data_IF_096738536778
#
_entry.id   IF_096738536778
#
_cell.length_a   1.000
_cell.length_b   1.000
_cell.length_c   1.000
_cell.angle_alpha   90.00
_cell.angle_beta   90.00
_cell.angle_gamma   90.00
#
_symmetry.space_group_name_H-M   'P 1'
#
loop_
_entity.id
_entity.type
_entity.pdbx_description
1 polymer ?
#
# COMPACT_ATOMS: atom_id res chain seq x y z
N UNK A 1 -9.28 17.25 95.17
CA UNK A 1 -8.18 18.52 94.62
C UNK A 1 -8.87 18.68 92.98
N UNK A 2 -9.21 19.81 92.16
CA UNK A 2 -8.78 20.90 92.29
C UNK A 2 -6.96 21.10 90.81
N UNK A 3 -7.57 21.15 89.38
CA UNK A 3 -7.05 21.85 89.31
C UNK A 3 -6.72 22.24 88.24
N UNK A 4 -7.64 23.52 87.26
CA UNK A 4 -7.74 23.77 86.08
C UNK A 4 -6.17 24.30 85.53
N UNK A 5 -5.80 24.51 83.77
CA UNK A 5 -5.20 25.58 83.57
C UNK A 5 -4.71 25.68 82.19
N UNK A 6 -5.14 26.77 81.35
CA UNK A 6 -5.00 26.62 79.57
C UNK A 6 -3.98 27.07 79.70
N UNK A 7 -3.50 26.60 77.89
CA UNK A 7 -3.11 28.10 77.14
C UNK A 7 -2.74 27.05 76.06
N UNK A 8 -3.31 27.48 74.59
CA UNK A 8 -2.45 28.28 73.57
C UNK A 8 -1.33 28.28 73.40
N UNK A 9 -0.48 28.42 72.26
CA UNK A 9 -0.62 28.93 70.94
C UNK A 9 0.46 28.50 69.71
N UNK A 10 -0.33 28.50 68.72
CA UNK A 10 1.14 28.96 67.30
C UNK A 10 0.03 28.20 66.20
N UNK A 11 0.47 29.70 65.15
CA UNK A 11 -0.05 29.47 63.89
C UNK A 11 0.88 28.90 62.95
N UNK A 12 0.70 27.85 61.93
CA UNK A 12 1.32 28.32 60.44
C UNK A 12 0.24 28.07 59.38
N UNK A 13 0.19 29.24 58.42
CA UNK A 13 -0.82 29.67 57.14
C UNK A 13 -0.46 28.33 56.07
N UNK A 14 -1.21 28.70 55.36
CA UNK A 14 -1.84 28.18 54.48
C UNK A 14 -0.85 27.61 53.21
N UNK A 15 -1.22 26.11 52.79
CA UNK A 15 -1.01 25.70 51.68
C UNK A 15 -1.83 25.83 50.37
N UNK A 16 -1.61 26.77 49.78
CA UNK A 16 -2.13 26.95 47.97
C UNK A 16 -1.77 25.30 47.74
N UNK A 17 -3.38 24.90 47.04
CA UNK A 17 -3.61 23.57 46.26
C UNK A 17 -2.80 24.56 45.02
N UNK A 18 -2.37 23.87 44.84
CA UNK A 18 -1.55 24.52 43.03
C UNK A 18 -2.68 23.58 42.23
N UNK A 19 -3.53 24.55 41.56
CA UNK A 19 -4.52 24.48 40.46
C UNK A 19 -3.50 24.01 39.28
N UNK A 20 -3.56 22.62 39.21
CA UNK A 20 -3.01 22.41 37.45
C UNK A 20 -4.05 22.54 36.33
N UNK A 21 -3.77 23.81 35.64
CA UNK A 21 -4.46 24.02 34.47
C UNK A 21 -4.71 22.65 33.17
N UNK A 22 -5.95 22.37 33.92
CA UNK A 22 -6.22 20.86 32.28
C UNK A 22 -6.17 21.76 31.07
N UNK A 23 -4.92 21.48 30.63
CA UNK A 23 -4.65 21.87 29.24
C UNK A 23 -5.32 20.96 28.47
N UNK A 24 -6.81 21.59 27.96
CA UNK A 24 -7.97 21.24 26.57
C UNK A 24 -7.13 20.61 26.11
N UNK A 25 -6.91 19.46 25.32
CA UNK A 25 -6.57 18.71 24.67
C UNK A 25 -6.97 19.59 22.84
N UNK A 26 -6.42 20.43 22.91
CA UNK A 26 -6.04 21.22 21.34
C UNK A 26 -6.19 19.94 19.97
N UNK A 27 -7.41 19.80 19.73
CA UNK A 27 -8.07 19.08 18.62
C UNK A 27 -7.73 19.52 17.55
N UNK A 28 -6.92 19.29 17.22
CA UNK A 28 -6.12 19.28 16.09
C UNK A 28 -6.82 18.60 15.13
N UNK A 29 -8.15 18.42 14.77
CA UNK A 29 -8.81 18.09 13.89
C UNK A 29 -7.92 18.30 12.80
N UNK A 30 -7.07 17.92 12.05
CA UNK A 30 -6.98 17.49 10.89
C UNK A 30 -8.34 17.85 9.98
N UNK A 31 -8.54 18.79 9.35
CA UNK A 31 -9.71 18.79 8.87
C UNK A 31 -9.47 18.56 6.84
N UNK A 32 -9.57 17.32 7.00
CA UNK A 32 -9.24 16.59 5.77
C UNK A 32 -10.21 17.27 5.04
N UNK A 33 -9.54 18.19 3.87
CA UNK A 33 -10.96 18.74 3.22
C UNK A 33 -11.35 18.21 2.00
N UNK A 34 -12.68 17.80 2.50
CA UNK A 34 -13.22 16.99 1.42
C UNK A 34 -13.59 17.37 0.11
N UNK A 35 -13.62 16.42 -0.63
CA UNK A 35 -13.05 16.60 -2.18
C UNK A 35 -14.50 16.81 -3.04
N UNK A 36 -14.16 17.39 -3.48
CA UNK A 36 -15.15 18.39 -4.64
C UNK A 36 -15.10 17.11 -5.61
N UNK A 37 -16.77 17.18 -6.18
CA UNK A 37 -17.44 16.02 -6.84
C UNK A 37 -16.67 16.37 -8.49
N UNK A 38 -16.09 17.54 -9.14
CA UNK A 38 -15.31 17.69 -10.03
C UNK A 38 -13.72 17.08 -10.24
N UNK A 39 -13.13 16.97 -8.90
CA UNK A 39 -11.98 16.71 -8.51
C UNK A 39 -12.29 14.88 -8.44
N UNK A 40 -13.17 14.40 -7.68
CA UNK A 40 -13.59 12.96 -7.82
C UNK A 40 -13.63 12.64 -9.30
N UNK A 41 -14.31 13.40 -10.22
CA UNK A 41 -14.63 12.81 -11.91
C UNK A 41 -13.48 12.83 -12.44
N UNK A 42 -12.35 13.77 -12.26
CA UNK A 42 -10.85 13.60 -12.34
C UNK A 42 -10.11 12.63 -11.92
N UNK A 43 -10.47 12.30 -10.82
CA UNK A 43 -9.40 11.67 -10.72
C UNK A 43 -9.93 9.77 -10.92
N UNK A 44 -11.43 9.54 -11.18
CA UNK A 44 -11.97 9.14 -11.58
C UNK A 44 -11.43 8.20 -13.23
N UNK A 45 -10.95 9.15 -13.74
CA UNK A 45 -10.51 8.96 -15.14
C UNK A 45 -9.02 8.23 -14.85
N UNK A 46 -8.13 8.61 -14.10
CA UNK A 46 -7.03 8.31 -13.75
C UNK A 46 -7.01 6.67 -13.08
N UNK A 47 -7.79 6.31 -12.54
CA UNK A 47 -8.25 4.94 -11.74
C UNK A 47 -9.02 3.80 -12.11
N UNK A 48 -9.58 4.61 -13.31
CA UNK A 48 -10.50 3.49 -14.15
C UNK A 48 -9.68 2.12 -15.17
N UNK A 49 -9.93 1.27 -14.53
CA UNK A 49 -9.87 -0.36 -15.72
C UNK A 49 -10.21 -0.04 -17.17
N UNK A 50 -8.79 0.13 -17.27
CA UNK A 50 -8.83 -0.25 -19.70
C UNK A 50 -9.85 -1.36 -19.98
N UNK A 51 -10.32 -1.47 -20.89
CA UNK A 51 -11.20 -2.37 -21.35
C UNK A 51 -9.38 -3.18 -22.04
N UNK A 52 -9.74 -4.65 -21.49
CA UNK A 52 -8.45 -5.86 -22.00
C UNK A 52 -7.56 -5.46 -21.34
N UNK A 53 -7.28 -4.60 -20.26
CA UNK A 53 -6.14 -4.78 -19.08
C UNK A 53 -6.37 -5.75 -18.01
N UNK A 54 -5.50 -6.18 -17.78
CA UNK A 54 -5.37 -7.43 -16.78
C UNK A 54 -5.32 -6.51 -15.43
N UNK A 55 -5.90 -7.04 -14.42
CA UNK A 55 -6.86 -5.95 -13.03
C UNK A 55 -5.68 -6.19 -12.58
N UNK A 56 -4.00 -7.05 -12.10
CA UNK A 56 -2.93 -6.33 -12.12
C UNK A 56 -1.75 -5.10 -12.61
N UNK A 57 -2.40 -5.62 -13.92
CA UNK A 57 -1.77 -4.23 -14.54
C UNK A 57 -2.35 -2.91 -14.35
N UNK A 58 -3.87 -2.95 -13.87
CA UNK A 58 -4.70 -2.05 -13.77
C UNK A 58 -4.22 -1.58 -12.28
N UNK A 59 -4.18 -2.48 -11.31
CA UNK A 59 -3.87 -2.09 -9.78
C UNK A 59 -2.47 -1.34 -9.76
N UNK A 60 -1.50 -2.14 -10.27
CA UNK A 60 -0.01 -1.16 -10.60
C UNK A 60 0.09 -0.14 -11.02
N UNK A 61 -1.09 0.48 -12.23
CA UNK A 61 -1.29 1.68 -12.79
C UNK A 61 -1.96 2.81 -11.58
N UNK A 62 -2.32 2.25 -10.93
CA UNK A 62 -3.47 3.23 -9.67
C UNK A 62 -2.44 3.12 -8.60
N UNK A 63 -1.67 2.23 -8.41
CA UNK A 63 -0.60 2.57 -7.33
C UNK A 63 0.25 3.53 -8.02
N UNK A 64 1.25 3.19 -8.91
CA UNK A 64 1.99 4.40 -9.79
C UNK A 64 1.22 5.54 -9.89
N UNK A 65 -0.06 6.23 -10.15
CA UNK A 65 -0.71 7.29 -10.02
C UNK A 65 -1.38 7.85 -8.65
N UNK A 66 -0.85 7.14 -7.69
CA UNK A 66 -0.54 8.13 -6.57
C UNK A 66 -1.93 7.48 -5.13
N UNK A 67 -2.89 6.17 -5.92
CA UNK A 67 -3.92 5.47 -4.72
C UNK A 67 -3.50 5.63 -3.48
N UNK A 68 -2.72 5.18 -3.13
CA UNK A 68 -1.92 5.15 -1.52
C UNK A 68 -2.24 6.52 -0.86
N UNK A 69 -2.03 7.72 -1.40
CA UNK A 69 -1.52 9.03 -1.23
C UNK A 69 -3.27 9.55 -0.74
N UNK A 70 -4.37 9.10 -1.63
CA UNK A 70 -5.02 8.93 -1.61
C UNK A 70 -6.62 8.87 -0.55
N UNK A 71 -6.72 9.19 0.19
CA UNK A 71 -7.58 9.02 1.61
C UNK A 71 -8.81 8.95 0.79
N UNK A 72 -10.02 8.40 0.99
CA UNK A 72 -11.21 8.41 0.83
C UNK A 72 -12.33 8.05 1.77
N UNK A 73 -13.37 8.67 2.19
CA UNK A 73 -14.24 8.34 2.97
C UNK A 73 -15.10 7.60 1.92
N UNK A 74 -16.14 6.86 3.00
CA UNK A 74 -16.90 6.34 2.42
C UNK A 74 -18.15 6.65 1.40
N UNK A 75 -18.67 7.95 1.82
CA UNK A 75 -19.10 8.81 0.59
C UNK A 75 -18.50 9.22 -0.95
N UNK A 76 -17.02 9.61 -0.44
CA UNK A 76 -16.43 10.46 -1.50
C UNK A 76 -16.20 8.84 -2.11
N UNK A 77 -15.59 7.79 -1.79
CA UNK A 77 -15.25 6.20 -2.31
C UNK A 77 -17.20 5.79 -3.45
N UNK A 78 -18.03 6.49 -2.80
CA UNK A 78 -19.23 6.11 -3.51
C UNK A 78 -19.35 6.92 -4.74
N UNK A 79 -19.10 8.48 -4.34
CA UNK A 79 -19.12 9.20 -5.60
C UNK A 79 -18.31 9.47 -6.94
N UNK A 80 -17.09 8.58 -6.22
CA UNK A 80 -15.76 8.46 -7.48
C UNK A 80 -16.59 7.40 -8.64
N UNK A 81 -17.45 6.57 -7.73
CA UNK A 81 -18.30 5.64 -8.96
C UNK A 81 -17.82 4.72 -9.54
N UNK A 82 -18.26 4.01 -10.62
CA UNK A 82 -17.24 2.81 -10.90
C UNK A 82 -15.91 3.01 -11.87
N UNK A 83 -14.91 2.34 -11.52
CA UNK A 83 -13.66 2.01 -11.59
C UNK A 83 -13.34 0.50 -12.12
N UNK A 84 -13.67 -0.57 -11.87
CA UNK A 84 -13.78 -1.39 -12.14
C UNK A 84 -14.47 -1.88 -13.58
N UNK A 85 -15.45 -0.94 -13.69
CA UNK A 85 -16.38 -2.11 -14.98
C UNK A 85 -17.33 -2.99 -14.47
N UNK A 86 -17.23 -3.54 -12.95
CA UNK A 86 -17.66 -5.10 -12.45
C UNK A 86 -18.77 -4.40 -11.16
N UNK A 87 -19.57 -3.92 -11.35
CA UNK A 87 -20.57 -3.41 -10.68
C UNK A 87 -20.62 -4.34 -8.99
N UNK A 88 -20.32 -5.08 -8.79
CA UNK A 88 -19.66 -6.12 -7.43
C UNK A 88 -18.31 -5.61 -6.64
N UNK A 89 -17.49 -5.32 -7.85
CA UNK A 89 -16.75 -4.68 -7.17
C UNK A 89 -16.25 -3.12 -6.85
N UNK A 90 -17.16 -2.38 -8.00
CA UNK A 90 -17.09 -1.26 -6.99
C UNK A 90 -18.14 -0.76 -6.10
N UNK A 91 -19.29 -2.10 -5.86
CA UNK A 91 -20.51 -1.66 -4.76
C UNK A 91 -19.38 -1.97 -3.57
N UNK A 92 -17.99 -2.41 -3.52
CA UNK A 92 -17.12 -2.86 -2.45
C UNK A 92 -16.12 -1.72 -2.18
N UNK A 93 -15.36 -1.22 -3.63
CA UNK A 93 -14.44 0.05 -3.30
C UNK A 93 -15.44 1.31 -2.71
N UNK A 94 -16.78 1.77 -2.95
CA UNK A 94 -17.53 2.20 -2.09
C UNK A 94 -17.79 1.88 -0.96
N UNK A 95 -17.72 0.99 0.18
CA UNK A 95 -17.93 0.17 0.67
C UNK A 95 -17.35 0.53 2.38
N UNK A 96 -17.72 1.05 3.67
CA UNK A 96 -17.50 1.35 4.22
C UNK A 96 -17.53 2.33 5.31
N UNK A 97 -17.24 2.50 6.59
CA UNK A 97 -17.36 4.13 7.56
C UNK A 97 -16.08 5.03 7.80
N UNK A 98 -15.05 4.22 7.56
CA UNK A 98 -13.75 4.62 7.69
C UNK A 98 -12.72 5.17 6.99
N UNK A 99 -12.11 6.24 6.59
CA UNK A 99 -11.69 6.68 5.83
C UNK A 99 -10.36 5.65 5.63
N UNK A 100 -10.01 5.36 4.13
CA UNK A 100 -9.03 4.45 3.95
C UNK A 100 -8.89 4.93 2.42
N UNK A 101 -7.51 5.07 1.94
CA UNK A 101 -6.36 5.10 1.04
C UNK A 101 -7.20 4.01 -0.37
N UNK A 102 -7.51 4.44 -1.42
CA UNK A 102 -8.05 3.92 -2.34
C UNK A 102 -7.49 3.06 -2.89
N UNK A 103 -5.93 3.28 -2.72
CA UNK A 103 -4.93 1.88 -3.30
C UNK A 103 -5.42 0.63 -2.19
N UNK A 104 -5.93 0.71 -0.40
CA UNK A 104 -6.65 -0.41 0.39
C UNK A 104 -7.62 -0.84 0.05
N UNK A 105 -8.79 0.31 -0.83
CA UNK A 105 -10.12 -0.24 -1.04
C UNK A 105 -9.99 -0.88 -2.54
N UNK A 106 -9.07 -0.41 -3.32
CA UNK A 106 -8.97 -1.77 -4.47
C UNK A 106 -8.59 -2.88 -4.09
N UNK A 107 -7.45 -2.95 -3.39
CA UNK A 107 -6.62 -4.42 -2.65
C UNK A 107 -8.15 -5.29 -1.72
N UNK A 108 -8.71 -4.54 -1.13
CA UNK A 108 -10.27 -5.41 -0.41
C UNK A 108 -11.19 -5.81 -1.27
N UNK A 109 -11.70 -4.87 -2.63
CA UNK A 109 -12.76 -5.05 -3.37
C UNK A 109 -12.34 -6.11 -4.06
N UNK A 110 -10.94 -6.40 -4.57
CA UNK A 110 -10.59 -7.40 -5.68
C UNK A 110 -10.26 -8.93 -4.91
N UNK A 111 -9.98 -8.53 -3.46
CA UNK A 111 -9.69 -9.80 -2.85
C UNK A 111 -10.89 -10.18 -2.49
N UNK A 112 -12.21 -10.01 -2.24
CA UNK A 112 -13.63 -10.05 -1.84
C UNK A 112 -14.31 -10.66 -2.91
N UNK A 113 -13.63 -10.17 -4.34
CA UNK A 113 -14.16 -10.87 -5.76
C UNK A 113 -13.66 -12.45 -6.13
N UNK A 114 -12.23 -12.07 -6.22
CA UNK A 114 -11.45 -13.16 -6.10
C UNK A 114 -10.80 -13.67 -5.07
N UNK A 115 -11.17 -14.55 -4.34
CA UNK A 115 -10.65 -15.09 -2.91
C UNK A 115 -9.67 -15.52 -2.76
N UNK A 116 -9.21 -16.44 -4.26
CA UNK A 116 -8.55 -17.34 -4.25
C UNK A 116 -6.93 -16.58 -5.23
N UNK A 117 -5.67 -16.52 -5.42
CA UNK A 117 -4.61 -15.89 -5.75
C UNK A 117 -5.35 -16.31 -7.29
N UNK A 118 -5.02 -17.91 -7.66
CA UNK A 118 -5.50 -18.31 -8.37
C UNK A 118 -6.47 -17.90 -9.90
N UNK A 119 -7.50 -17.23 -8.78
CA UNK A 119 -8.76 -16.86 -9.49
C UNK A 119 -8.49 -15.61 -10.46
N UNK A 120 -7.70 -14.78 -10.07
CA UNK A 120 -7.15 -13.65 -10.68
C UNK A 120 -6.28 -14.27 -12.03
N UNK A 121 -7.30 -14.13 -13.12
CA UNK A 121 -6.77 -14.51 -14.60
C UNK A 121 -5.35 -13.92 -14.75
N UNK A 122 -4.16 -14.09 -14.86
CA UNK A 122 -3.02 -12.99 -14.61
C UNK A 122 -2.26 -13.88 -15.99
N UNK A 123 -2.15 -13.70 -17.58
CA UNK A 123 -1.18 -14.53 -18.31
C UNK A 123 -0.63 -13.21 -18.85
N UNK A 124 0.36 -13.09 -18.37
CA UNK A 124 1.55 -12.27 -19.03
C UNK A 124 1.81 -13.35 -20.40
N UNK A 125 2.46 -12.36 -20.76
CA UNK A 125 3.27 -13.33 -22.29
C UNK A 125 4.44 -12.80 -22.03
N UNK A 126 5.35 -13.64 -23.01
CA UNK A 126 7.48 -13.54 -22.83
C UNK A 126 7.49 -12.19 -22.72
N UNK A 127 7.98 -11.47 -21.96
CA UNK A 127 8.74 -10.66 -21.75
C UNK A 127 9.93 -10.17 -22.77
N UNK A 128 10.17 -8.87 -23.24
CA UNK A 128 11.12 -8.97 -24.35
C UNK A 128 12.52 -7.59 -24.09
N UNK A 129 11.94 -6.82 -23.00
CA UNK A 129 12.80 -5.52 -22.59
C UNK A 129 12.58 -6.16 -20.79
N UNK A 130 13.87 -5.14 -20.42
CA UNK A 130 14.51 -5.04 -19.16
C UNK A 130 13.10 -4.25 -18.25
N UNK A 131 12.45 -3.50 -18.94
CA UNK A 131 11.37 -2.54 -18.41
C UNK A 131 10.06 -3.54 -18.44
N UNK A 132 9.75 -4.22 -19.65
CA UNK A 132 8.95 -5.21 -19.18
C UNK A 132 8.76 -6.47 -18.63
N UNK A 133 9.94 -6.76 -18.42
CA UNK A 133 10.67 -7.63 -17.41
C UNK A 133 10.34 -7.94 -15.61
N UNK A 134 10.55 -5.79 -15.29
CA UNK A 134 10.68 -5.12 -13.87
C UNK A 134 9.20 -4.99 -13.72
N UNK A 135 8.62 -4.61 -14.97
CA UNK A 135 7.08 -4.42 -15.17
C UNK A 135 5.99 -5.90 -14.41
N UNK A 136 6.88 -6.84 -15.41
CA UNK A 136 6.10 -8.20 -15.00
C UNK A 136 6.16 -8.23 -13.50
N UNK A 137 7.58 -7.86 -13.32
CA UNK A 137 8.11 -8.85 -11.53
C UNK A 137 6.65 -7.59 -10.98
N UNK A 138 6.77 -6.47 -10.78
CA UNK A 138 5.91 -5.44 -9.78
C UNK A 138 5.26 -5.94 -9.96
N UNK A 139 4.29 -6.48 -11.27
CA UNK A 139 2.64 -7.07 -11.30
C UNK A 139 2.07 -8.17 -10.31
N UNK A 140 3.38 -9.39 -10.73
CA UNK A 140 3.15 -10.51 -10.11
C UNK A 140 3.58 -10.49 -8.72
N UNK A 141 3.92 -9.20 -8.03
CA UNK A 141 4.07 -8.02 -6.56
C UNK A 141 2.48 -7.90 -5.98
N UNK A 142 2.39 -7.37 -6.97
CA UNK A 142 0.90 -6.65 -6.64
C UNK A 142 -0.06 -7.99 -6.49
N UNK A 143 -0.53 -9.16 -6.75
CA UNK A 143 -0.93 -10.23 -6.36
C UNK A 143 -0.59 -10.67 -4.95
N UNK A 144 1.32 -10.90 -4.55
CA UNK A 144 1.18 -10.80 -3.38
C UNK A 144 0.59 -9.90 -2.50
N UNK A 145 0.46 -9.06 -2.39
CA UNK A 145 -0.11 -7.81 -2.23
C UNK A 145 -1.46 -7.63 -1.79
N UNK A 146 -2.69 -8.46 -2.58
CA UNK A 146 -3.64 -8.52 -2.00
C UNK A 146 -3.93 -9.59 -1.69
N UNK A 147 -3.25 -10.72 -1.63
CA UNK A 147 -3.63 -11.72 -1.00
C UNK A 147 -2.85 -12.13 0.85
N UNK A 148 -1.75 -11.14 0.80
CA UNK A 148 -1.10 -10.20 2.06
C UNK A 148 -2.02 -10.03 3.16
N UNK A 149 -1.00 -10.24 4.50
CA UNK A 149 -2.84 -9.64 5.81
C UNK A 149 -2.67 -7.98 5.20
N UNK A 150 -3.61 -7.41 4.72
CA UNK A 150 -3.54 -6.57 4.82
C UNK A 150 -3.54 -5.21 6.15
N UNK A 151 -4.03 -5.82 7.38
CA UNK A 151 -3.84 -5.53 8.61
C UNK A 151 -2.69 -6.06 9.56
N UNK A 152 -1.84 -6.36 8.93
CA UNK A 152 -0.49 -6.72 9.46
C UNK A 152 0.07 -5.01 9.11
N UNK A 153 0.25 -4.43 9.66
CA UNK A 153 1.50 -3.25 9.73
C UNK A 153 2.80 -3.33 9.07
N UNK A 154 3.11 -4.94 9.48
CA UNK A 154 4.65 -4.92 8.63
C UNK A 154 4.47 -5.92 7.45
N UNK A 155 3.39 -6.23 6.84
CA UNK A 155 2.87 -6.24 5.53
C UNK A 155 3.03 -5.57 4.42
N UNK A 156 4.01 -5.68 3.36
CA UNK A 156 4.36 -4.70 2.24
C UNK A 156 2.65 -4.46 1.96
N UNK A 157 2.51 -3.17 1.91
CA UNK A 157 1.56 -2.37 0.49
C UNK A 157 2.06 -2.00 -0.49
N UNK A 158 3.13 -1.60 -0.23
CA UNK A 158 3.65 -1.26 -1.47
C UNK A 158 4.51 -2.65 -2.45
N UNK A 159 4.19 -2.57 -3.50
CA UNK A 159 4.73 -3.99 -4.05
C UNK A 159 6.09 -3.82 -4.60
N UNK A 160 6.59 -2.92 -4.26
CA UNK A 160 8.17 -2.42 -4.55
C UNK A 160 8.77 -3.07 -3.41
N UNK A 161 8.18 -3.32 -2.20
CA UNK A 161 8.81 -3.58 -1.25
C UNK A 161 8.72 -5.05 -1.06
N UNK A 162 7.67 -5.45 -1.71
CA UNK A 162 7.70 -7.09 -1.28
C UNK A 162 8.89 -7.92 -1.90
N UNK A 163 9.06 -8.54 -1.13
CA UNK A 163 10.27 -10.15 -1.40
C UNK A 163 10.20 -10.32 -2.17
N UNK A 164 10.49 -10.88 -3.05
CA UNK A 164 10.29 -11.90 -4.27
C UNK A 164 10.36 -13.11 -3.79
N UNK A 165 9.26 -13.96 -4.25
CA UNK A 165 8.94 -15.33 -3.29
C UNK A 165 9.66 -16.10 -4.78
N UNK A 166 9.76 -17.61 -4.29
CA UNK A 166 10.61 -18.31 -5.85
C UNK A 166 9.50 -18.52 -6.63
N UNK A 167 8.54 -18.93 -6.65
CA UNK A 167 7.07 -19.06 -7.33
C UNK A 167 7.49 -17.63 -7.95
N UNK A 168 7.58 -16.36 -8.09
CA UNK A 168 7.67 -15.34 -8.52
C UNK A 168 8.88 -15.13 -9.63
N UNK A 169 10.02 -15.66 -8.81
CA UNK A 169 11.56 -15.71 -9.51
C UNK A 169 11.20 -16.64 -10.70
N UNK A 170 10.37 -17.36 -10.50
CA UNK A 170 10.21 -18.76 -11.56
C UNK A 170 9.74 -17.92 -12.90
N UNK A 171 8.61 -18.06 -12.43
CA UNK A 171 7.34 -16.89 -13.09
C UNK A 171 8.25 -15.92 -14.23
N UNK A 172 9.10 -15.07 -13.45
CA UNK A 172 10.10 -14.05 -14.05
C UNK A 172 10.95 -14.85 -15.10
N UNK A 173 11.62 -15.45 -14.61
CA UNK A 173 13.04 -15.99 -15.30
C UNK A 173 12.12 -17.42 -16.36
N UNK A 174 11.10 -17.92 -16.45
CA UNK A 174 10.32 -18.55 -18.10
C UNK A 174 10.29 -17.83 -18.85
N UNK A 175 9.51 -16.61 -18.57
CA UNK A 175 9.00 -15.68 -19.51
C UNK A 175 9.80 -14.73 -20.40
N UNK A 176 11.44 -15.03 -19.57
CA UNK A 176 12.63 -13.70 -20.09
C UNK A 176 12.75 -14.34 -21.41
N UNK A 177 13.81 -13.01 -21.99
CA UNK A 177 14.53 -13.67 -23.03
C UNK A 177 15.70 -14.71 -22.88
N UNK A 178 15.98 -15.32 -23.87
CA UNK A 178 16.96 -15.99 -23.39
C UNK A 178 18.35 -16.30 -23.42
N UNK A 179 18.49 -14.84 -23.49
CA UNK A 179 19.79 -13.93 -23.35
C UNK A 179 19.76 -13.75 -21.93
N UNK A 180 18.94 -13.61 -21.17
CA UNK A 180 18.78 -12.80 -19.68
C UNK A 180 18.25 -14.09 -18.72
N UNK A 181 17.23 -15.29 -19.15
CA UNK A 181 17.03 -15.84 -18.62
C UNK A 181 18.15 -16.90 -17.43
N UNK A 182 19.37 -17.20 -18.35
CA UNK A 182 20.73 -17.81 -17.82
C UNK A 182 21.22 -16.92 -16.55
N UNK A 183 21.18 -15.56 -16.64
CA UNK A 183 21.80 -14.29 -15.86
C UNK A 183 20.86 -14.44 -14.77
N UNK A 184 19.23 -14.71 -15.00
CA UNK A 184 18.84 -14.24 -14.04
C UNK A 184 18.78 -15.51 -13.34
N UNK A 185 18.75 -16.53 -13.57
CA UNK A 185 18.77 -18.01 -12.71
C UNK A 185 20.06 -18.09 -11.78
N UNK A 186 20.95 -17.32 -11.85
CA UNK A 186 22.32 -17.13 -11.44
C UNK A 186 22.27 -16.28 -10.07
N UNK A 187 20.99 -15.54 -10.23
CA UNK A 187 21.18 -14.10 -9.03
C UNK A 187 20.61 -14.70 -7.87
N UNK A 188 21.70 -14.47 -6.69
CA UNK A 188 21.82 -14.99 -5.64
C UNK A 188 20.33 -14.79 -4.59
N UNK A 189 20.15 -16.02 -3.75
CA UNK A 189 19.08 -15.52 -2.64
C UNK A 189 20.03 -15.30 -1.26
N UNK A 190 20.07 -14.01 -0.68
CA UNK A 190 20.92 -13.77 0.48
C UNK A 190 20.19 -14.39 1.79
N UNK A 191 20.84 -15.50 1.96
CA UNK A 191 20.62 -16.06 3.54
C UNK A 191 19.04 -16.59 3.48
N UNK A 192 19.15 -17.03 2.32
CA UNK A 192 17.05 -17.89 2.15
C UNK A 192 15.93 -16.82 1.77
N UNK A 193 16.21 -15.58 2.04
CA UNK A 193 15.05 -14.60 1.60
C UNK A 193 15.80 -13.63 0.04
N UNK A 194 14.88 -13.86 -0.52
CA UNK A 194 15.00 -13.48 -1.98
C UNK A 194 14.70 -11.53 -1.61
N UNK A 195 15.68 -11.17 -2.83
CA UNK A 195 15.70 -9.40 -2.59
C UNK A 195 13.93 -9.38 -2.66
N UNK A 196 13.96 -7.94 -2.31
CA UNK A 196 12.76 -7.21 -2.37
C UNK A 196 12.29 -6.32 -4.18
N UNK A 197 10.83 -6.56 -4.39
CA UNK A 197 11.15 -6.27 -6.09
C UNK A 197 11.75 -5.21 -6.50
N UNK A 198 11.71 -4.04 -6.07
CA UNK A 198 12.83 -2.71 -5.66
C UNK A 198 14.34 -3.10 -6.06
N UNK A 199 14.63 -4.39 -5.34
CA UNK A 199 16.50 -4.21 -5.74
C UNK A 199 16.81 -5.36 -6.68
N UNK A 200 15.75 -5.99 -6.97
CA UNK A 200 15.53 -7.08 -7.86
C UNK A 200 15.30 -5.97 -9.47
N UNK A 201 14.92 -5.18 -9.55
CA UNK A 201 14.66 -4.40 -10.33
C UNK A 201 15.96 -3.67 -10.70
N UNK A 202 16.32 -3.07 -10.01
CA UNK A 202 18.05 -2.33 -9.69
C UNK A 202 18.69 -3.00 -10.72
N UNK A 203 18.79 -4.50 -9.74
CA UNK A 203 19.69 -5.68 -10.69
C UNK A 203 19.39 -6.16 -11.91
N UNK A 204 18.34 -6.10 -12.35
CA UNK A 204 18.06 -6.13 -13.66
C UNK A 204 18.93 -4.80 -14.57
N UNK A 205 18.11 -3.27 -14.01
CA UNK A 205 18.79 -2.37 -15.00
C UNK A 205 20.47 -2.14 -14.78
N UNK A 206 21.00 -2.63 -13.98
CA UNK A 206 22.82 -2.48 -13.98
C UNK A 206 23.31 -3.79 -15.13
N UNK A 207 22.51 -4.99 -14.94
CA UNK A 207 22.72 -6.04 -16.02
C UNK A 207 22.42 -5.80 -17.46
N UNK A 208 21.41 -4.72 -17.76
CA UNK A 208 21.17 -4.31 -19.23
C UNK A 208 22.00 -3.21 -19.16
N UNK A 209 22.90 -2.12 -18.68
CA UNK A 209 23.66 -1.60 -18.47
C UNK A 209 24.94 -2.09 -19.01
N UNK A 210 25.28 -3.39 -18.38
CA UNK A 210 27.01 -3.95 -18.68
C UNK A 210 26.37 -4.91 -19.66
N UNK A 211 25.57 -5.27 -20.12
CA UNK A 211 24.95 -5.31 -21.57
C UNK A 211 25.34 -4.60 -22.98
N UNK A 212 24.83 -3.08 -22.69
CA UNK A 212 24.39 -2.33 -23.40
C UNK A 212 26.28 -1.52 -23.80
N UNK A 213 27.01 -1.18 -22.59
CA UNK A 213 28.36 -1.15 -22.39
C UNK A 213 29.44 -2.03 -23.07
N UNK A 214 29.37 -3.22 -23.22
CA UNK A 214 30.02 -4.39 -23.71
C UNK A 214 30.02 -4.16 -25.48
N UNK A 215 29.18 -4.16 -25.87
CA UNK A 215 28.58 -3.47 -27.07
C UNK A 215 29.31 -2.27 -28.32
N UNK A 216 29.76 -1.41 -27.03
CA UNK A 216 30.22 -0.03 -27.61
C UNK A 216 31.66 -0.56 -27.68
#
# INVERSE_FOLDING_TARGET
>A
MSARLEREDERAGPSQGEEEEEEEPVNETETTRSLSLSELQDMRKDFSHRPGEHIATWLLRCWDSGANSLELEGKEAKQLGSLSREGGIDKVIGKGAPALSLWRRLLSAIRERYPFKEDVVYRSGKWTTMEKGIQYLRELAVLEVIYGDLNDVRSPIDPDEVQCTRPMWRKLVRNAPPSCANSLAILTWKGGEGPTVNEAASNLQEYEESISSSLV
#
